data_IF_310248627280
#
_entry.id   IF_310248627280
#
_cell.length_a   1.000
_cell.length_b   1.000
_cell.length_c   1.000
_cell.angle_alpha   90.00
_cell.angle_beta   90.00
_cell.angle_gamma   90.00
#
_symmetry.space_group_name_H-M   'P 1'
#
loop_
_entity.id
_entity.type
_entity.pdbx_description
1 polymer ?
#
# COMPACT_ATOMS: atom_id res chain seq x y z
N UNK A 1 -22.00 5.39 22.49
CA UNK A 1 -21.87 6.16 21.43
C UNK A 1 -21.10 7.37 21.57
N UNK A 2 -21.36 8.03 22.57
CA UNK A 2 -20.91 9.35 22.94
C UNK A 2 -18.84 9.18 23.00
N UNK A 3 -18.60 8.48 24.06
CA UNK A 3 -16.86 8.23 24.14
C UNK A 3 -16.01 8.10 22.61
N UNK A 4 -16.78 7.18 21.54
CA UNK A 4 -16.15 6.71 20.21
C UNK A 4 -16.69 8.00 19.82
N UNK A 5 -17.58 8.43 19.70
CA UNK A 5 -17.69 9.71 18.62
C UNK A 5 -16.84 10.62 19.21
N UNK A 6 -16.35 11.02 20.24
CA UNK A 6 -15.54 12.18 21.16
C UNK A 6 -14.10 11.86 20.21
N UNK A 7 -13.74 10.43 20.50
CA UNK A 7 -12.38 9.99 19.98
C UNK A 7 -12.42 10.19 18.41
N UNK A 8 -13.04 9.85 18.11
CA UNK A 8 -13.44 9.73 16.30
C UNK A 8 -13.13 11.13 16.00
N UNK A 9 -13.67 12.37 16.15
CA UNK A 9 -13.74 13.36 16.35
C UNK A 9 -12.29 14.28 16.72
N UNK A 10 -11.66 13.95 17.38
CA UNK A 10 -10.64 14.38 18.26
C UNK A 10 -8.91 13.62 17.30
N UNK A 11 -9.60 12.32 16.79
CA UNK A 11 -8.00 11.99 16.56
C UNK A 11 -8.11 12.03 14.93
N UNK A 12 -9.58 11.71 14.30
CA UNK A 12 -9.06 11.74 12.63
C UNK A 12 -9.52 13.21 11.93
N UNK A 13 -10.66 13.50 12.70
CA UNK A 13 -11.42 15.16 12.01
C UNK A 13 -10.49 16.11 12.29
N UNK A 14 -10.08 16.21 13.49
CA UNK A 14 -9.09 17.53 13.77
C UNK A 14 -8.23 17.04 13.10
N UNK A 15 -7.30 16.53 13.12
CA UNK A 15 -5.84 16.66 11.96
C UNK A 15 -6.03 16.69 10.72
N UNK A 16 -6.98 16.47 10.24
CA UNK A 16 -7.97 16.26 8.73
C UNK A 16 -8.35 17.92 8.20
N UNK A 17 -8.42 18.31 9.56
CA UNK A 17 -8.87 19.84 9.35
C UNK A 17 -7.88 20.93 9.41
N UNK A 18 -6.88 20.50 10.54
CA UNK A 18 -5.51 21.10 10.46
C UNK A 18 -5.19 20.86 9.23
N UNK A 19 -4.90 19.51 8.25
CA UNK A 19 -4.20 19.71 7.08
C UNK A 19 -4.85 19.99 6.06
N UNK A 20 -6.28 20.32 6.15
CA UNK A 20 -7.06 21.13 4.99
C UNK A 20 -6.67 22.76 5.40
N UNK A 21 -6.76 23.19 6.26
CA UNK A 21 -6.54 24.70 6.75
C UNK A 21 -4.75 24.80 6.40
N UNK A 22 -3.84 24.01 7.00
CA UNK A 22 -2.47 24.25 6.64
C UNK A 22 -2.32 23.90 5.20
N UNK A 23 -2.95 23.32 4.18
CA UNK A 23 -2.70 23.54 2.82
C UNK A 23 -2.84 25.06 2.49
N UNK A 24 -3.67 25.93 2.60
CA UNK A 24 -3.61 27.05 2.36
C UNK A 24 -2.65 28.51 2.82
N UNK A 25 -2.08 27.85 3.49
CA UNK A 25 -0.99 28.42 4.16
C UNK A 25 0.61 28.07 3.55
N UNK A 26 1.67 28.91 3.79
CA UNK A 26 3.17 28.83 3.08
C UNK A 26 4.18 29.57 4.84
N UNK A 27 4.85 28.62 4.87
CA UNK A 27 6.06 29.40 5.46
C UNK A 27 6.79 30.62 4.76
N UNK A 28 6.73 31.83 4.65
CA UNK A 28 7.69 32.80 4.15
C UNK A 28 8.42 32.98 4.86
N UNK A 29 9.56 33.81 4.85
CA UNK A 29 10.80 34.59 5.90
C UNK A 29 9.98 36.03 6.08
N UNK A 30 10.00 36.57 7.05
CA UNK A 30 9.14 38.32 7.46
C UNK A 30 9.94 38.94 7.14
N UNK A 31 11.69 38.57 6.81
CA UNK A 31 12.62 39.99 6.53
C UNK A 31 12.70 40.67 5.10
N UNK A 32 12.99 41.42 4.71
CA UNK A 32 13.44 42.72 4.16
C UNK A 32 14.91 42.25 3.80
N UNK A 33 15.60 41.44 4.74
CA UNK A 33 17.09 41.52 4.14
C UNK A 33 17.55 41.02 3.55
N UNK A 34 18.89 41.30 2.61
CA UNK A 34 19.38 41.17 1.51
C UNK A 34 19.87 39.69 1.28
N UNK A 35 19.72 38.61 2.27
CA UNK A 35 19.89 37.38 3.05
C UNK A 35 18.96 36.78 2.92
N UNK A 36 17.30 37.29 3.18
CA UNK A 36 15.91 36.46 3.54
C UNK A 36 16.53 36.30 5.14
N UNK A 37 16.60 36.79 5.81
CA UNK A 37 16.62 36.27 7.18
C UNK A 37 15.25 37.38 7.65
N UNK A 38 15.34 36.38 8.25
CA UNK A 38 13.60 36.64 9.38
C UNK A 38 12.84 35.13 9.92
N UNK A 39 11.90 35.56 10.80
CA UNK A 39 11.59 34.30 11.15
C UNK A 39 10.32 34.26 9.92
N UNK A 40 9.76 32.90 10.22
CA UNK A 40 9.00 32.09 9.11
C UNK A 40 7.76 32.04 9.93
N UNK A 41 6.63 32.48 8.89
CA UNK A 41 5.46 33.09 9.10
C UNK A 41 4.55 32.58 8.57
N UNK A 42 3.50 31.98 9.08
CA UNK A 42 2.40 31.27 7.91
C UNK A 42 1.81 32.54 6.75
N UNK A 43 1.70 32.41 6.04
CA UNK A 43 0.95 33.11 5.27
C UNK A 43 0.09 32.74 3.90
N UNK A 44 -1.11 33.10 4.25
CA UNK A 44 -2.35 33.20 3.54
C UNK A 44 -1.58 32.92 1.92
N UNK A 45 -1.79 31.74 1.36
CA UNK A 45 -1.48 31.29 -0.14
C UNK A 45 -2.63 30.67 -1.21
N UNK A 46 -3.51 30.68 -0.63
CA UNK A 46 -4.73 30.38 -1.22
C UNK A 46 -4.71 28.76 -1.87
N UNK A 47 -4.99 28.67 -3.50
CA UNK A 47 -4.86 27.78 -4.09
C UNK A 47 -3.22 27.49 -4.44
N UNK A 48 -2.26 27.62 -4.17
CA UNK A 48 -0.87 28.03 -4.70
C UNK A 48 -0.55 26.60 -4.48
N UNK A 49 -0.32 26.12 -3.10
CA UNK A 49 0.06 25.22 -2.88
C UNK A 49 -0.30 23.46 -3.53
N UNK A 50 -1.84 23.76 -3.83
CA UNK A 50 -2.24 22.82 -4.84
C UNK A 50 -1.94 23.24 -6.17
N UNK A 51 -1.51 24.29 -6.65
CA UNK A 51 -1.44 24.68 -8.52
C UNK A 51 0.07 23.56 -8.04
N UNK A 52 1.13 23.94 -7.42
CA UNK A 52 2.14 23.17 -7.45
C UNK A 52 2.51 22.01 -7.41
N UNK A 53 1.34 21.78 -6.07
CA UNK A 53 1.47 20.31 -6.14
C UNK A 53 0.80 19.29 -7.11
N UNK A 54 -0.41 19.82 -8.00
CA UNK A 54 -0.85 19.46 -8.99
C UNK A 54 0.04 19.32 -10.46
N UNK A 55 0.82 20.74 -10.39
CA UNK A 55 1.96 20.42 -11.58
C UNK A 55 3.59 20.01 -11.45
N UNK A 56 3.53 19.92 -10.37
CA UNK A 56 5.06 19.26 -9.88
C UNK A 56 5.05 18.00 -10.76
N UNK A 57 6.24 17.81 -12.09
CA UNK A 57 6.86 16.52 -12.35
C UNK A 57 7.26 15.50 -11.55
N UNK A 58 7.97 15.93 -10.74
CA UNK A 58 8.14 14.58 -9.53
C UNK A 58 7.00 14.05 -8.56
N UNK A 59 6.06 14.51 -8.58
CA UNK A 59 4.99 14.24 -7.39
C UNK A 59 4.26 12.96 -8.90
N UNK A 60 4.27 13.58 -10.35
CA UNK A 60 3.57 12.72 -11.05
C UNK A 60 4.56 11.07 -11.85
N UNK A 61 5.93 11.49 -11.78
CA UNK A 61 6.84 10.73 -11.89
C UNK A 61 7.04 9.71 -10.75
N UNK A 62 6.61 10.16 -9.77
CA UNK A 62 6.53 9.01 -8.17
C UNK A 62 5.79 8.56 -8.17
N UNK A 63 4.21 9.03 -8.57
CA UNK A 63 2.93 8.38 -8.44
C UNK A 63 2.94 7.26 -9.91
N UNK A 64 3.63 7.70 -10.71
CA UNK A 64 4.26 6.77 -11.68
C UNK A 64 4.57 5.63 -11.68
N UNK A 65 5.66 5.62 -10.97
CA UNK A 65 6.19 4.36 -10.30
C UNK A 65 5.53 3.31 -9.08
N UNK A 66 4.66 4.27 -8.26
CA UNK A 66 3.89 3.33 -7.52
C UNK A 66 2.38 2.68 -8.41
N UNK A 67 2.07 3.27 -9.33
CA UNK A 67 1.25 2.54 -10.34
C UNK A 67 1.57 1.52 -10.90
N UNK A 68 2.82 1.53 -11.59
CA UNK A 68 3.91 0.71 -11.89
C UNK A 68 3.81 -0.99 -10.83
N UNK A 69 4.91 -0.44 -9.65
CA UNK A 69 4.50 -1.01 -8.03
C UNK A 69 3.12 -1.51 -8.14
N UNK A 70 2.10 -1.39 -8.15
CA UNK A 70 0.83 -1.91 -7.83
C UNK A 70 0.48 -2.82 -8.86
N UNK A 71 0.47 -2.63 -10.30
CA UNK A 71 0.62 -3.22 -11.55
C UNK A 71 1.33 -4.55 -11.12
N UNK A 72 2.51 -4.87 -10.84
CA UNK A 72 2.76 -5.73 -10.59
C UNK A 72 2.66 -6.53 -9.03
N UNK A 73 2.72 -5.87 -8.06
CA UNK A 73 2.73 -6.52 -7.03
C UNK A 73 1.00 -6.83 -6.64
N UNK A 74 0.30 -5.70 -6.65
CA UNK A 74 -1.23 -6.87 -6.29
C UNK A 74 -1.48 -8.16 -6.71
N UNK A 75 -1.46 -8.37 -8.19
CA UNK A 75 -1.84 -9.74 -8.85
C UNK A 75 -1.30 -10.53 -8.49
N UNK A 76 -0.17 -10.49 -7.85
CA UNK A 76 0.85 -11.48 -7.53
C UNK A 76 0.39 -12.01 -5.83
N UNK A 77 0.55 -11.48 -5.23
CA UNK A 77 -0.14 -11.01 -3.72
C UNK A 77 -1.59 -11.74 -3.27
N UNK A 78 -2.39 -11.37 -4.18
CA UNK A 78 -4.15 -11.91 -4.38
C UNK A 78 -4.04 -13.18 -4.90
N UNK A 79 -3.41 -13.47 -5.91
CA UNK A 79 -3.69 -14.48 -6.29
C UNK A 79 -2.61 -15.62 -5.27
N UNK A 80 -1.75 -15.15 -4.96
CA UNK A 80 -0.89 -16.08 -3.72
C UNK A 80 -1.74 -16.64 -2.81
N UNK A 81 -1.95 -15.20 -2.24
CA UNK A 81 -3.22 -15.12 -0.85
C UNK A 81 -4.31 -16.32 -0.87
N UNK A 82 -5.24 -15.92 -1.92
CA UNK A 82 -6.28 -16.53 -2.58
C UNK A 82 -5.98 -18.23 -2.60
N UNK A 83 -4.74 -18.77 -3.40
CA UNK A 83 -4.33 -19.89 -3.36
C UNK A 83 -4.25 -20.38 -1.99
N UNK A 84 -3.22 -19.86 -1.32
CA UNK A 84 -2.82 -20.12 0.41
C UNK A 84 -4.59 -20.90 1.15
N UNK A 85 -5.30 -19.52 0.93
CA UNK A 85 -6.89 -19.80 1.37
C UNK A 85 -7.72 -21.16 0.81
N UNK A 86 -7.45 -21.29 -0.29
CA UNK A 86 -7.98 -22.50 -0.73
C UNK A 86 -7.83 -23.64 -0.29
N UNK A 87 -6.13 -23.79 -0.57
CA UNK A 87 -5.29 -24.51 0.20
C UNK A 87 -6.02 -25.12 1.64
N UNK A 88 -5.93 -23.83 2.29
CA UNK A 88 -6.53 -24.20 4.06
C UNK A 88 -7.30 -24.68 3.91
N UNK A 89 -8.72 -23.61 3.40
CA UNK A 89 -10.09 -24.47 3.51
C UNK A 89 -10.25 -25.92 2.86
N UNK A 90 -9.34 -26.59 2.06
CA UNK A 90 -9.08 -28.23 1.81
C UNK A 90 -8.93 -28.76 2.78
N UNK A 91 -9.46 -30.35 2.66
CA UNK A 91 -9.75 -30.92 3.71
C UNK A 91 -7.99 -31.95 3.61
N UNK A 92 -7.05 -31.44 2.66
CA UNK A 92 -5.99 -31.80 2.45
C UNK A 92 -4.91 -31.53 3.77
N UNK A 93 -4.82 -30.36 4.57
CA UNK A 93 -4.03 -29.71 5.67
C UNK A 93 -4.54 -30.29 6.70
N UNK A 94 -3.56 -30.88 6.96
CA UNK A 94 -3.62 -31.76 8.47
C UNK A 94 -3.91 -30.96 9.83
N UNK A 95 -3.40 -29.64 9.54
CA UNK A 95 -2.97 -28.65 10.99
C UNK A 95 -2.71 -26.95 10.08
N UNK A 96 -4.29 -26.49 9.78
CA UNK A 96 -4.43 -25.61 9.39
C UNK A 96 -4.09 -24.63 10.41
N UNK A 97 -4.15 -24.37 11.48
CA UNK A 97 -3.87 -23.72 12.57
C UNK A 97 -2.40 -23.01 12.54
N UNK A 98 -1.54 -24.02 12.46
CA UNK A 98 -0.22 -24.22 12.38
C UNK A 98 0.24 -22.92 10.79
N UNK A 99 0.10 -23.69 10.05
CA UNK A 99 -0.21 -22.70 8.48
C UNK A 99 -0.53 -20.73 8.57
N UNK A 100 -1.93 -21.23 9.06
CA UNK A 100 -2.22 -19.87 9.06
C UNK A 100 -1.75 -18.96 9.83
N UNK A 101 -0.79 -19.60 11.00
CA UNK A 101 -0.30 -18.50 12.09
C UNK A 101 0.91 -18.26 11.45
N UNK A 102 2.01 -19.40 10.85
CA UNK A 102 3.03 -19.45 10.05
C UNK A 102 2.90 -18.16 8.70
N UNK A 103 1.96 -18.17 8.06
CA UNK A 103 1.75 -17.19 6.97
C UNK A 103 1.22 -15.97 7.37
N UNK A 104 0.75 -15.56 8.77
CA UNK A 104 0.26 -14.32 9.24
C UNK A 104 1.47 -13.60 9.85
N UNK A 105 2.53 -14.57 10.14
CA UNK A 105 3.73 -14.08 11.09
C UNK A 105 4.33 -12.63 10.09
N UNK A 106 4.75 -12.66 9.50
CA UNK A 106 5.35 -12.02 8.47
C UNK A 106 4.66 -10.75 8.31
N UNK A 107 3.20 -10.23 8.23
CA UNK A 107 2.46 -9.40 8.76
C UNK A 107 2.76 -8.77 10.52
N UNK A 108 2.91 -9.16 11.26
CA UNK A 108 3.18 -9.11 12.78
C UNK A 108 4.66 -8.00 12.70
N UNK A 109 5.19 -8.28 11.73
CA UNK A 109 6.45 -7.92 12.15
C UNK A 109 6.35 -6.19 11.49
N UNK A 110 7.08 -5.41 12.11
CA UNK A 110 6.90 -3.68 11.84
C UNK A 110 7.57 -3.47 10.83
N UNK A 111 6.98 -2.71 9.68
CA UNK A 111 7.13 -2.68 8.37
C UNK A 111 9.06 -2.35 7.96
N UNK A 112 9.27 -1.20 8.83
CA UNK A 112 10.59 -0.44 8.81
C UNK A 112 11.47 -1.91 8.91
N UNK A 113 11.71 -2.81 9.87
CA UNK A 113 12.22 -4.03 10.57
C UNK A 113 11.75 -5.01 9.09
N UNK A 114 10.46 -4.95 8.58
CA UNK A 114 10.67 -6.14 7.52
C UNK A 114 11.37 -5.62 6.56
N UNK A 115 11.69 -4.17 5.98
CA UNK A 115 12.26 -4.06 5.19
C UNK A 115 13.50 -4.17 4.89
N UNK A 116 14.17 -3.45 6.48
CA UNK A 116 15.99 -3.99 7.01
C UNK A 116 16.29 -5.41 6.61
N UNK A 117 15.38 -6.33 7.05
CA UNK A 117 15.70 -7.56 6.81
C UNK A 117 16.18 -7.87 5.18
N UNK A 118 14.93 -7.47 4.41
CA UNK A 118 14.78 -7.85 3.24
C UNK A 118 15.96 -7.53 2.44
N UNK A 119 16.29 -6.24 2.92
CA UNK A 119 17.63 -5.22 2.28
C UNK A 119 18.75 -5.86 2.38
N UNK A 120 19.03 -6.43 4.36
CA UNK A 120 20.23 -7.59 4.34
C UNK A 120 19.94 -8.54 3.58
N UNK A 121 18.84 -9.60 3.36
CA UNK A 121 19.15 -10.68 1.97
C UNK A 121 19.57 -10.35 0.76
N UNK A 122 19.39 -9.22 0.56
CA UNK A 122 19.41 -8.78 -0.65
C UNK A 122 20.95 -8.24 -1.25
N UNK A 123 21.44 -7.71 -0.03
CA UNK A 123 22.68 -7.62 0.26
C UNK A 123 23.67 -8.46 -0.70
N UNK A 124 24.72 -8.32 -1.64
CA UNK A 124 25.44 -9.43 -2.54
C UNK A 124 26.15 -10.12 -1.41
N UNK A 125 26.51 -10.08 -0.23
CA UNK A 125 27.84 -10.35 0.06
C UNK A 125 26.80 -11.91 0.82
N UNK A 126 25.73 -11.62 1.67
CA UNK A 126 24.89 -12.25 2.47
C UNK A 126 23.69 -13.33 1.81
N UNK A 127 23.38 -12.48 0.73
CA UNK A 127 22.32 -12.92 -0.21
C UNK A 127 22.02 -14.91 -0.34
N UNK A 128 21.02 -15.26 0.05
CA UNK A 128 20.88 -17.01 0.12
C UNK A 128 20.32 -16.90 -1.49
N UNK A 129 19.93 -16.13 -1.90
CA UNK A 129 19.00 -16.06 -3.32
C UNK A 129 20.37 -15.76 -4.86
N UNK A 130 20.87 -15.09 -4.56
CA UNK A 130 21.90 -14.88 -5.78
C UNK A 130 22.75 -16.17 -6.36
N UNK A 131 23.03 -17.01 -5.47
CA UNK A 131 23.68 -18.35 -6.27
C UNK A 131 22.78 -18.95 -7.19
N UNK A 132 21.27 -18.90 -7.25
CA UNK A 132 20.67 -19.46 -7.63
C UNK A 132 20.24 -18.59 -9.10
N UNK A 133 20.45 -17.25 -9.23
CA UNK A 133 20.02 -16.42 -10.39
C UNK A 133 21.47 -16.32 -11.32
N UNK A 134 20.55 -15.68 -12.12
CA UNK A 134 21.83 -15.63 -13.17
C UNK A 134 23.22 -14.28 -12.93
N UNK A 135 24.49 -14.32 -13.09
CA UNK A 135 25.38 -13.42 -12.66
C UNK A 135 25.23 -12.42 -13.20
N UNK A 136 25.25 -11.34 -12.56
CA UNK A 136 25.27 -10.07 -12.36
C UNK A 136 24.11 -9.71 -12.07
N UNK A 137 23.12 -10.28 -11.44
CA UNK A 137 21.44 -10.09 -10.47
C UNK A 137 21.77 -9.70 -9.46
N UNK A 138 21.08 -7.54 -9.26
CA UNK A 138 21.47 -6.42 -8.55
C UNK A 138 19.89 -6.94 -7.84
N UNK A 139 19.41 -6.84 -6.95
CA UNK A 139 18.00 -6.57 -6.73
C UNK A 139 18.27 -4.95 -6.52
N UNK A 140 19.47 -4.16 -6.17
CA UNK A 140 18.60 -2.84 -5.63
C UNK A 140 19.05 -2.15 -7.21
N UNK A 141 19.54 -2.93 -8.28
CA UNK A 141 19.46 -1.59 -9.71
C UNK A 141 18.16 -0.64 -9.37
N UNK A 142 18.23 -0.16 -10.84
CA UNK A 142 17.15 0.57 -11.27
C UNK A 142 15.90 -0.21 -11.99
N UNK A 143 16.47 -1.25 -12.34
CA UNK A 143 15.77 -1.95 -13.34
C UNK A 143 14.64 -2.95 -12.46
N UNK A 144 15.31 -3.61 -11.11
CA UNK A 144 14.79 -4.41 -10.45
C UNK A 144 14.31 -3.88 -8.98
N UNK A 145 14.71 -2.81 -8.84
CA UNK A 145 14.37 -2.31 -7.41
C UNK A 145 12.76 -2.34 -7.01
N UNK A 146 11.30 -2.32 -8.20
CA UNK A 146 10.44 -2.52 -8.06
C UNK A 146 9.91 -4.25 -7.36
N UNK A 147 10.19 -4.87 -8.78
CA UNK A 147 10.73 -6.04 -7.67
C UNK A 147 10.91 -6.59 -6.72
N UNK A 148 12.09 -6.28 -6.06
CA UNK A 148 12.42 -6.31 -4.92
C UNK A 148 11.82 -5.68 -3.66
N UNK A 149 10.76 -4.32 -4.25
CA UNK A 149 10.06 -3.72 -3.45
C UNK A 149 8.67 -5.03 -3.06
N UNK A 150 8.08 -5.07 -4.49
CA UNK A 150 6.81 -5.77 -4.63
C UNK A 150 6.99 -7.31 -3.70
N UNK A 151 8.42 -8.11 -3.84
CA UNK A 151 8.45 -9.25 -2.95
C UNK A 151 8.27 -9.42 -1.57
N UNK A 152 8.88 -7.78 -0.48
CA UNK A 152 9.13 -7.31 0.62
C UNK A 152 7.26 -7.16 0.89
N UNK A 153 6.82 -6.34 0.18
CA UNK A 153 5.19 -6.29 0.67
C UNK A 153 4.47 -7.89 0.01
N UNK A 154 4.56 -8.47 -0.48
CA UNK A 154 4.04 -9.45 -0.65
C UNK A 154 4.55 -10.76 -0.05
N UNK A 155 5.08 -10.54 0.49
CA UNK A 155 5.58 -11.78 1.86
C UNK A 155 5.48 -11.24 3.17
N UNK A 156 4.62 -9.73 3.55
CA UNK A 156 4.37 -9.06 4.60
C UNK A 156 3.30 -9.23 4.64
N UNK A 157 1.99 -8.69 3.56
CA UNK A 157 0.83 -8.85 3.12
C UNK A 157 -0.08 -10.03 2.56
N UNK A 158 0.71 -11.42 2.30
CA UNK A 158 0.02 -12.40 1.60
C UNK A 158 -0.64 -12.86 2.88
N UNK A 159 -0.07 -12.84 3.71
CA UNK A 159 -0.93 -13.44 5.14
C UNK A 159 -2.19 -13.00 5.84
N UNK A 160 -2.05 -11.57 5.42
CA UNK A 160 -3.18 -11.01 5.80
C UNK A 160 -4.58 -11.40 4.87
N UNK A 161 -4.34 -11.08 3.83
CA UNK A 161 -5.08 -11.07 2.63
C UNK A 161 -5.69 -12.76 2.37
N UNK A 162 -4.56 -13.63 2.88
CA UNK A 162 -4.98 -14.76 3.11
C UNK A 162 -6.26 -15.26 3.92
N UNK A 163 -6.25 -14.63 4.83
CA UNK A 163 -7.07 -14.67 6.36
C UNK A 163 -8.53 -13.82 5.65
N UNK A 164 -8.29 -12.69 4.92
CA UNK A 164 -9.45 -12.43 4.53
C UNK A 164 -10.46 -13.49 3.45
N UNK A 165 -9.73 -13.53 2.25
CA UNK A 165 -10.24 -14.72 1.86
C UNK A 165 -10.78 -15.90 2.50
N UNK A 166 -9.98 -16.62 3.66
CA UNK A 166 -10.47 -17.65 4.23
C UNK A 166 -11.32 -17.47 5.32
N UNK A 167 -11.29 -16.30 5.64
CA UNK A 167 -13.00 -15.88 6.59
C UNK A 167 -13.69 -15.83 5.79
N UNK A 168 -13.94 -15.31 4.31
CA UNK A 168 -14.74 -15.38 2.89
C UNK A 168 -15.46 -16.44 3.03
N UNK A 169 -14.52 -17.44 2.63
CA UNK A 169 -14.73 -19.34 2.48
C UNK A 169 -15.18 -19.93 3.19
N UNK A 170 -15.02 -19.54 4.88
CA UNK A 170 -15.33 -20.45 5.55
C UNK A 170 -17.17 -19.61 6.12
N UNK A 171 -17.51 -17.97 5.73
CA UNK A 171 -18.94 -18.47 5.62
C UNK A 171 -19.65 -19.17 4.56
N UNK A 172 -19.60 -19.84 3.88
CA UNK A 172 -20.30 -20.20 2.94
C UNK A 172 -20.64 -21.91 3.12
N UNK A 173 -22.26 -22.04 2.96
CA UNK A 173 -22.15 -23.14 3.85
C UNK A 173 -22.24 -24.26 3.02
N UNK A 174 -21.51 -25.46 3.84
CA UNK A 174 -20.73 -27.22 3.26
C UNK A 174 -21.50 -27.44 2.58
N UNK A 175 -22.77 -27.27 2.81
CA UNK A 175 -24.02 -28.39 1.97
C UNK A 175 -23.78 -27.90 0.27
N UNK A 176 -23.09 -26.85 0.13
CA UNK A 176 -23.33 -26.54 -1.12
C UNK A 176 -21.88 -27.45 -1.93
N UNK A 177 -20.76 -27.35 -1.45
CA UNK A 177 -19.92 -28.61 -1.68
C UNK A 177 -20.26 -29.96 -1.38
N UNK A 178 -20.83 -30.24 -0.79
CA UNK A 178 -21.62 -31.69 -0.43
C UNK A 178 -22.47 -32.23 -1.51
N UNK A 179 -23.04 -30.99 -1.90
CA UNK A 179 -24.17 -31.19 -3.48
C UNK A 179 -23.13 -31.38 -4.42
N UNK A 180 -22.07 -30.33 -4.28
CA UNK A 180 -21.56 -30.69 -5.94
C UNK A 180 -20.25 -31.55 -5.87
N UNK A 181 -20.30 -32.34 -5.09
CA UNK A 181 -19.37 -34.00 -4.78
C UNK A 181 -20.33 -34.63 -5.24
N UNK A 182 -21.60 -35.01 -4.86
CA UNK A 182 -22.80 -35.92 -5.50
C UNK A 182 -23.03 -35.98 -6.80
N UNK A 183 -23.21 -34.47 -7.66
CA UNK A 183 -22.93 -34.29 -8.68
C UNK A 183 -21.56 -34.73 -9.76
N UNK A 184 -20.48 -34.87 -8.74
CA UNK A 184 -19.37 -35.52 -9.52
C UNK A 184 -18.34 -34.68 -9.92
N UNK A 185 -18.45 -33.49 -9.30
CA UNK A 185 -17.10 -32.35 -9.30
C UNK A 185 -15.89 -32.78 -8.84
N UNK A 186 -15.01 -32.60 -9.04
CA UNK A 186 -13.88 -32.67 -8.31
C UNK A 186 -13.82 -31.52 -7.30
N UNK A 187 -12.21 -31.51 -6.75
CA UNK A 187 -12.02 -30.70 -5.28
C UNK A 187 -11.59 -29.24 -6.18
N UNK A 188 -10.96 -29.15 -7.49
CA UNK A 188 -10.77 -27.98 -8.93
C UNK A 188 -11.64 -27.68 -9.36
N UNK A 189 -12.76 -28.28 -9.45
CA UNK A 189 -13.82 -27.85 -9.73
C UNK A 189 -14.88 -27.28 -8.77
N UNK A 190 -14.82 -27.43 -8.01
CA UNK A 190 -15.36 -26.49 -6.64
C UNK A 190 -14.39 -25.26 -6.67
N UNK A 191 -13.37 -25.59 -6.21
CA UNK A 191 -12.55 -24.25 -6.21
C UNK A 191 -12.52 -23.34 -7.05
N UNK A 192 -12.73 -23.73 -8.29
CA UNK A 192 -12.67 -22.46 -9.48
C UNK A 192 -14.54 -22.22 -9.67
N UNK A 193 -15.59 -23.09 -9.75
CA UNK A 193 -16.50 -22.66 -10.43
C UNK A 193 -17.26 -22.65 -8.99
N UNK A 194 -17.43 -22.93 -7.59
CA UNK A 194 -18.06 -22.31 -6.58
C UNK A 194 -17.52 -21.66 -5.97
N UNK A 195 -16.10 -21.71 -5.16
CA UNK A 195 -15.23 -21.12 -4.19
C UNK A 195 -14.96 -19.29 -4.90
N UNK A 196 -13.73 -19.98 -5.95
CA UNK A 196 -13.83 -18.45 -6.51
C UNK A 196 -14.59 -17.38 -6.52
N UNK A 197 -15.56 -17.95 -7.36
CA UNK A 197 -17.05 -16.58 -7.57
C UNK A 197 -17.27 -16.34 -6.42
N UNK A 198 -17.84 -17.18 -5.32
CA UNK A 198 -18.36 -16.79 -4.32
C UNK A 198 -17.61 -15.96 -3.80
N UNK A 199 -15.88 -15.52 -3.51
CA UNK A 199 -15.51 -14.46 -2.56
C UNK A 199 -14.99 -13.32 -3.20
N UNK A 200 -15.39 -13.23 -4.78
CA UNK A 200 -14.83 -11.92 -5.25
C UNK A 200 -15.14 -10.95 -4.35
N UNK A 201 -16.50 -10.82 -3.91
CA UNK A 201 -16.48 -10.09 -3.33
C UNK A 201 -15.60 -9.49 -1.88
N UNK A 202 -14.58 -10.24 -1.58
CA UNK A 202 -13.52 -9.99 -0.70
C UNK A 202 -12.12 -10.08 -0.99
N UNK A 203 -11.91 -10.11 -2.71
CA UNK A 203 -11.12 -10.25 -3.70
C UNK A 203 -10.77 -8.73 -3.70
N UNK A 204 -12.15 -8.42 -4.22
CA UNK A 204 -12.25 -6.91 -4.51
C UNK A 204 -12.09 -5.69 -3.72
N UNK A 205 -12.32 -6.49 -2.35
CA UNK A 205 -12.27 -5.20 -1.23
C UNK A 205 -10.48 -5.54 -0.90
N UNK A 206 -10.28 -6.88 -1.03
CA UNK A 206 -8.55 -6.82 -0.84
C UNK A 206 -7.41 -6.06 -1.63
N UNK A 207 -8.26 -6.07 -2.71
CA UNK A 207 -7.87 -5.41 -3.82
C UNK A 207 -8.12 -4.08 -3.75
N UNK A 208 -8.87 -3.54 -2.94
CA UNK A 208 -9.36 -1.40 -2.71
C UNK A 208 -8.24 -1.47 -1.71
N UNK A 209 -8.27 -2.13 -1.22
CA UNK A 209 -7.06 -1.39 0.44
C UNK A 209 -6.15 -1.63 0.04
N UNK A 210 -5.61 -3.11 -1.34
CA UNK A 210 -3.95 -2.94 -1.34
C UNK A 210 -3.63 -1.53 -2.13
N UNK A 211 -4.71 -0.87 -3.30
CA UNK A 211 -4.73 0.00 -3.57
C UNK A 211 -4.41 1.29 -2.95
N UNK A 212 -4.85 1.67 -1.74
CA UNK A 212 -5.01 2.56 -0.71
C UNK A 212 -3.93 2.51 -0.27
N UNK A 213 -3.27 1.34 0.12
CA UNK A 213 -2.14 1.00 1.14
C UNK A 213 -0.85 1.18 0.38
N UNK A 214 -0.82 1.12 -1.09
CA UNK A 214 0.31 1.58 -2.24
C UNK A 214 0.20 2.98 -2.35
N UNK A 215 -0.36 3.48 -2.62
CA UNK A 215 -0.71 5.11 -2.66
C UNK A 215 0.18 5.64 -1.56
N UNK A 216 0.24 4.83 -0.59
CA UNK A 216 1.11 5.29 1.08
C UNK A 216 2.25 4.68 1.22
N UNK A 217 2.75 3.90 0.20
CA UNK A 217 4.11 3.69 0.20
C UNK A 217 5.43 4.14 0.52
N UNK A 218 5.91 3.65 1.77
CA UNK A 218 6.83 4.25 2.73
C UNK A 218 7.78 3.91 3.20
N UNK A 219 7.60 2.79 3.66
CA UNK A 219 8.54 1.82 4.96
C UNK A 219 9.77 0.95 4.01
N UNK A 220 9.33 0.28 2.49
CA UNK A 220 10.49 0.05 1.70
C UNK A 220 11.10 0.56 1.26
N UNK A 221 10.77 1.93 0.69
CA UNK A 221 11.59 2.76 -0.16
C UNK A 221 12.58 3.51 0.27
N UNK A 222 11.83 3.83 1.64
CA UNK A 222 12.79 5.00 2.67
C UNK A 222 14.32 4.02 3.25
N UNK A 223 14.05 2.42 3.39
CA UNK A 223 14.66 1.54 3.76
C UNK A 223 15.96 1.56 2.78
N UNK A 224 15.22 1.62 1.57
CA UNK A 224 16.40 1.22 0.02
C UNK A 224 16.76 2.29 -0.13
N UNK A 225 16.43 3.25 -0.10
CA UNK A 225 17.07 4.72 -0.16
C UNK A 225 18.11 4.52 0.54
N UNK A 226 18.47 4.68 1.84
CA UNK A 226 19.45 4.76 2.75
C UNK A 226 20.88 3.92 2.31
N UNK A 227 20.76 2.85 1.10
CA UNK A 227 21.50 1.61 0.76
C UNK A 227 21.82 2.29 -0.68
N UNK A 228 20.82 2.91 -1.40
CA UNK A 228 21.17 3.38 -2.31
C UNK A 228 21.12 4.98 -2.92
N UNK A 229 22.42 5.57 -3.46
CA UNK A 229 22.62 6.74 -3.73
C UNK A 229 21.91 7.06 -5.04
N UNK A 230 21.04 6.48 -5.52
CA UNK A 230 20.52 7.02 -7.10
C UNK A 230 19.22 6.92 -6.98
N UNK A 231 18.64 6.54 -5.70
CA UNK A 231 16.95 6.88 -5.20
C UNK A 231 16.65 8.50 -4.74
N UNK A 232 16.05 8.82 -5.29
CA UNK A 232 15.62 10.12 -5.15
C UNK A 232 15.00 10.39 -3.72
N UNK A 233 14.86 11.23 -2.99
CA UNK A 233 13.81 11.89 -1.80
C UNK A 233 12.45 11.83 -2.42
N UNK A 234 12.37 12.10 -3.15
CA UNK A 234 10.97 11.85 -4.49
C UNK A 234 10.73 10.40 -5.25
N UNK A 235 11.24 9.34 -4.62
CA UNK A 235 10.87 7.98 -4.94
C UNK A 235 9.38 7.53 -5.18
N UNK A 236 8.42 7.95 -4.25
CA UNK A 236 7.47 7.90 -4.05
C UNK A 236 6.96 8.77 -3.55
N UNK A 237 5.77 8.82 -3.89
CA UNK A 237 4.50 10.44 -3.67
C UNK A 237 4.57 10.80 -1.89
N UNK A 238 4.56 9.73 -1.36
CA UNK A 238 4.77 9.47 0.51
C UNK A 238 6.31 9.74 0.98
N UNK A 239 7.12 9.79 0.20
CA UNK A 239 8.77 10.29 0.48
C UNK A 239 8.79 11.84 0.39
N UNK A 240 8.18 12.26 -1.16
CA UNK A 240 7.84 13.36 -1.73
C UNK A 240 7.04 13.84 -0.17
N UNK A 241 6.33 13.73 0.12
CA UNK A 241 5.32 14.53 1.08
C UNK A 241 6.18 14.47 2.53
N UNK A 242 6.68 13.54 2.51
CA UNK A 242 7.40 13.34 3.80
C UNK A 242 8.81 14.35 3.50
N UNK A 243 9.49 14.67 2.87
CA UNK A 243 10.61 15.15 2.96
C UNK A 243 10.36 16.66 2.40
N UNK A 244 9.13 16.94 1.96
CA UNK A 244 8.90 18.40 1.95
C UNK A 244 8.29 19.16 3.08
N UNK A 245 7.63 17.94 4.00
CA UNK A 245 7.73 18.73 5.44
C UNK A 245 8.50 18.55 6.44
N UNK A 246 9.76 17.64 5.83
CA UNK A 246 10.98 18.08 6.56
C UNK A 246 11.67 19.36 6.63
N UNK A 247 11.58 19.97 5.73
CA UNK A 247 12.00 20.81 4.76
C UNK A 247 13.36 20.68 3.66
N UNK A 248 13.33 19.15 3.10
CA UNK A 248 14.59 18.51 2.71
C UNK A 248 14.32 19.01 0.66
N UNK A 249 12.89 19.13 0.12
CA UNK A 249 12.33 19.41 -1.07
C UNK A 249 11.75 20.53 -0.87
N UNK A 250 11.93 21.47 -1.84
CA UNK A 250 11.51 23.26 -1.55
C UNK A 250 10.54 22.66 -3.19
N UNK A 251 9.16 23.70 -2.71
CA UNK A 251 8.64 24.35 -1.95
C UNK A 251 8.50 23.42 -0.17
N UNK A 252 8.58 23.97 1.04
CA UNK A 252 8.58 23.18 2.06
C UNK A 252 7.94 23.60 3.05
N UNK A 253 7.76 22.80 3.85
CA UNK A 253 6.64 23.01 5.05
C UNK A 253 5.38 22.36 5.39
N UNK A 254 4.55 22.84 6.32
CA UNK A 254 3.11 22.20 6.36
C UNK A 254 2.37 22.42 5.36
N UNK A 255 2.26 23.42 4.87
CA UNK A 255 1.43 23.70 3.73
C UNK A 255 1.85 22.55 2.60
N UNK A 256 2.67 22.90 1.42
CA UNK A 256 2.69 22.40 0.47
C UNK A 256 2.46 20.56 1.03
N UNK A 257 3.26 20.37 1.99
CA UNK A 257 2.92 19.08 2.32
C UNK A 257 1.80 18.20 2.29
N UNK A 258 0.59 18.98 3.31
CA UNK A 258 -0.69 19.12 3.75
C UNK A 258 -0.84 18.99 2.11
N UNK A 259 -0.93 19.98 0.84
CA UNK A 259 -1.52 19.74 -0.29
C UNK A 259 -0.90 18.58 -1.21
N UNK A 260 0.24 18.16 -0.88
CA UNK A 260 0.26 16.60 -2.08
C UNK A 260 -0.57 15.93 -1.02
N UNK A 261 -0.69 15.74 0.22
CA UNK A 261 -0.99 14.77 1.09
C UNK A 261 -2.94 14.01 0.77
N UNK A 262 -3.63 15.64 0.38
CA UNK A 262 -4.50 15.93 -0.28
C UNK A 262 -5.03 15.29 -1.68
N UNK A 263 -3.71 16.05 -2.15
CA UNK A 263 -3.60 15.32 -3.74
C UNK A 263 -4.07 13.67 -3.64
N UNK A 264 -3.51 13.38 -2.77
CA UNK A 264 -2.86 11.26 -2.84
C UNK A 264 -4.46 11.25 -2.02
N UNK A 265 -5.13 11.72 -0.92
CA UNK A 265 -6.50 11.11 -0.82
C UNK A 265 -7.51 11.56 -1.75
N UNK A 266 -7.16 12.65 -2.54
CA UNK A 266 -8.29 12.89 -3.76
C UNK A 266 -8.41 11.65 -4.61
N UNK A 267 -6.78 11.06 -5.15
CA UNK A 267 -7.01 10.57 -6.19
C UNK A 267 -7.32 8.85 -5.28
N UNK A 268 -7.08 8.65 -3.97
CA UNK A 268 -7.42 7.24 -3.26
C UNK A 268 -9.02 7.08 -3.22
N UNK A 269 -9.49 8.62 -2.92
CA UNK A 269 -10.94 8.61 -2.96
C UNK A 269 -11.61 8.45 -3.99
N UNK A 270 -11.07 8.95 -5.37
CA UNK A 270 -11.82 9.04 -6.88
C UNK A 270 -11.81 6.80 -7.04
N UNK A 271 -10.30 6.51 -6.90
CA UNK A 271 -10.13 5.15 -7.22
C UNK A 271 -11.30 3.85 -5.91
N UNK A 272 -11.28 4.65 -4.91
CA UNK A 272 -12.91 4.08 -4.23
C UNK A 272 -14.06 4.06 -4.44
N UNK A 273 -14.58 5.57 -4.89
CA UNK A 273 -15.34 5.75 -6.01
C UNK A 273 -15.83 4.95 -6.90
N UNK A 274 -14.83 4.82 -7.77
CA UNK A 274 -14.81 4.18 -9.12
C UNK A 274 -15.25 2.60 -8.90
N UNK A 275 -14.65 2.08 -7.88
CA UNK A 275 -14.58 0.39 -7.31
C UNK A 275 -15.80 0.26 -6.79
N UNK A 276 -16.04 1.21 -5.79
CA UNK A 276 -17.92 1.27 -5.49
C UNK A 276 -18.45 1.05 -6.35
N UNK A 277 -18.51 2.01 -7.75
CA UNK A 277 -19.37 2.57 -8.63
C UNK A 277 -19.44 0.77 -9.68
N UNK A 278 -18.10 0.23 -9.58
CA UNK A 278 -18.00 -1.31 -10.72
C UNK A 278 -18.84 -2.40 -9.37
N UNK A 279 -18.65 -2.32 -8.44
CA UNK A 279 -19.25 -3.11 -7.37
C UNK A 279 -21.11 -3.17 -7.20
N UNK A 280 -21.32 -2.32 -7.78
CA UNK A 280 -23.04 -1.94 -7.25
C UNK A 280 -23.61 -2.77 -8.78
N UNK A 281 -22.95 -2.04 -9.84
CA UNK A 281 -23.18 -3.06 -11.15
C UNK A 281 -23.40 -4.38 -11.17
N UNK A 282 -22.44 -5.21 -10.24
CA UNK A 282 -22.22 -6.73 -10.44
C UNK A 282 -23.40 -7.47 -9.44
N UNK A 283 -23.76 -6.44 -8.80
CA UNK A 283 -24.34 -6.85 -7.28
C UNK A 283 -25.75 -7.19 -8.23
N UNK A 284 -26.51 -6.11 -8.98
CA UNK A 284 -28.07 -6.19 -9.91
C UNK A 284 -27.92 -7.21 -10.96
N UNK A 285 -26.82 -7.58 -11.24
CA UNK A 285 -26.91 -8.62 -12.35
C UNK A 285 -27.09 -10.07 -11.93
#
# INVERSE_FOLDING_TARGET
MAPFAVLFVLVFLVPIIVSIRSSFFAQVPSGDGLYGGGELVDTFVGLENFVTAATNGAFWTSMGRVVLYAALQIPVMIFVALGLALLLDSFIVRRPTLFRLSFFLPYAVPGIIAAMMWLYLYTPEVSPFLPFLPEGTDFMAPGTILFSMANMTTWTYTGYNMLIFLSALQAVPRDLYEAARLDGASGFQISMRIKVPLVRGAALLAVLLSIIGTIQLFNEPVVLQAANSWMGKDFTPMMLTYNTMMGEISPSGSGPASAYSLLMALIAGVLAIVYALLQRRKGDA
#
